data_IF_834603669445
#
_entry.id   IF_834603669445
#
_cell.length_a   1.000
_cell.length_b   1.000
_cell.length_c   1.000
_cell.angle_alpha   90.00
_cell.angle_beta   90.00
_cell.angle_gamma   90.00
#
_symmetry.space_group_name_H-M   'P 1'
#
loop_
_entity.id
_entity.type
_entity.pdbx_description
1 polymer ?
#
# COMPACT_ATOMS: atom_id res chain seq x y z
N UNK A 1 8.89 2.74 8.59
CA UNK A 1 8.43 1.31 8.58
C UNK A 1 8.36 0.99 7.40
N UNK A 2 8.11 -0.08 7.31
CA UNK A 2 8.20 -0.98 6.08
C UNK A 2 7.12 -1.78 6.54
N UNK A 3 6.29 -2.41 5.34
CA UNK A 3 5.17 -3.66 5.46
C UNK A 3 4.91 -4.51 6.33
N UNK A 4 6.59 -5.08 6.38
CA UNK A 4 7.28 -5.84 6.85
C UNK A 4 6.99 -5.92 8.00
N UNK A 5 7.42 -4.73 8.57
CA UNK A 5 7.38 -5.05 10.57
C UNK A 5 5.67 -4.63 10.59
N UNK A 6 4.87 -3.45 9.55
CA UNK A 6 3.26 -3.89 9.93
C UNK A 6 2.89 -5.18 10.35
N UNK A 7 3.33 -6.51 9.25
CA UNK A 7 2.70 -7.38 9.18
C UNK A 7 2.90 -8.09 10.52
N UNK A 8 4.18 -8.31 10.52
CA UNK A 8 4.65 -8.77 11.69
C UNK A 8 4.56 -8.05 13.08
N UNK A 9 3.76 -6.99 13.54
CA UNK A 9 3.01 -6.60 14.24
C UNK A 9 1.30 -6.52 14.33
N UNK A 10 0.99 -7.00 12.77
CA UNK A 10 -0.81 -7.42 13.08
C UNK A 10 -0.33 -8.54 13.79
N UNK A 11 0.13 -9.86 13.11
CA UNK A 11 0.62 -11.23 13.38
C UNK A 11 0.50 -11.68 15.08
N UNK A 12 1.43 -10.27 15.97
CA UNK A 12 1.41 -10.34 16.97
C UNK A 12 0.80 -9.39 18.28
N UNK A 13 -0.03 -8.85 17.53
CA UNK A 13 -0.99 -8.23 18.04
C UNK A 13 -2.44 -8.18 18.08
N UNK A 14 -2.94 -8.91 19.66
CA UNK A 14 -4.94 -9.73 18.95
C UNK A 14 -5.47 -8.51 18.64
N UNK A 15 -5.47 -7.06 18.63
CA UNK A 15 -6.40 -6.48 18.35
C UNK A 15 -6.20 -5.67 16.97
N UNK A 16 -4.64 -6.23 16.50
CA UNK A 16 -4.89 -5.88 14.77
C UNK A 16 -5.19 -6.98 14.34
N UNK A 17 -4.93 -7.88 14.42
CA UNK A 17 -5.68 -9.40 14.16
C UNK A 17 -6.87 -9.53 14.02
N UNK A 18 -7.59 -9.31 14.93
CA UNK A 18 -8.80 -8.72 14.98
C UNK A 18 -9.59 -8.05 14.16
N UNK A 19 -9.09 -6.63 13.81
CA UNK A 19 -9.03 -5.80 13.06
C UNK A 19 -9.41 -6.18 11.39
N UNK A 20 -8.72 -6.90 11.08
CA UNK A 20 -8.16 -7.91 9.45
C UNK A 20 -9.44 -8.87 9.69
N UNK A 21 -9.11 -9.90 10.60
CA UNK A 21 -9.90 -11.14 10.83
C UNK A 21 -11.29 -11.01 11.19
N UNK A 22 -12.02 -9.85 11.90
CA UNK A 22 -13.32 -9.80 12.55
C UNK A 22 -14.30 -9.93 11.30
N UNK A 23 -15.14 -10.41 11.66
CA UNK A 23 -16.15 -11.19 10.54
C UNK A 23 -17.69 -10.44 10.68
N UNK A 24 -17.16 -8.95 12.25
CA UNK A 24 -18.30 -8.33 12.03
C UNK A 24 -19.29 -7.26 11.06
N UNK A 25 -20.13 -7.44 10.62
CA UNK A 25 -20.88 -6.99 9.33
C UNK A 25 -20.38 -5.32 9.44
N UNK A 26 -19.94 -4.32 10.44
CA UNK A 26 -20.10 -2.66 10.21
C UNK A 26 -18.51 -2.51 9.83
N UNK A 27 -17.68 -3.37 10.43
CA UNK A 27 -16.08 -3.87 10.16
C UNK A 27 -15.89 -3.73 8.47
N UNK A 28 -16.35 -5.43 8.67
CA UNK A 28 -16.35 -5.62 7.17
C UNK A 28 -16.47 -4.69 6.25
N UNK A 29 -17.78 -4.00 6.02
CA UNK A 29 -18.43 -2.79 4.97
C UNK A 29 -16.87 -2.01 4.93
N UNK A 30 -16.77 -1.28 6.32
CA UNK A 30 -16.04 -0.32 6.20
C UNK A 30 -14.34 -0.54 5.49
N UNK A 31 -13.87 -2.04 5.78
CA UNK A 31 -12.67 -2.54 5.45
C UNK A 31 -12.62 -2.19 3.87
N UNK A 32 -14.14 -3.01 3.63
CA UNK A 32 -14.20 -3.27 2.36
C UNK A 32 -14.43 -2.12 1.40
N UNK A 33 -14.66 -1.21 1.67
CA UNK A 33 -14.76 0.22 1.39
C UNK A 33 -13.59 0.93 0.60
N UNK A 34 -12.99 0.88 2.07
CA UNK A 34 -11.44 1.33 1.73
C UNK A 34 -10.37 1.05 0.89
N UNK A 35 -10.56 -1.06 1.23
CA UNK A 35 -10.10 -1.96 0.22
C UNK A 35 -9.91 -1.12 -1.20
N UNK A 36 -11.33 -1.36 -1.82
CA UNK A 36 -11.99 -0.76 -2.84
C UNK A 36 -11.36 0.58 -3.28
N UNK A 37 -11.47 1.51 -2.66
CA UNK A 37 -10.79 2.63 -2.70
C UNK A 37 -9.29 2.57 -3.13
N UNK A 38 -8.66 2.17 -2.33
CA UNK A 38 -7.01 1.86 -2.26
C UNK A 38 -6.63 0.79 -4.14
N UNK A 39 -7.63 0.14 -4.27
CA UNK A 39 -7.38 -0.61 -5.28
C UNK A 39 -7.92 0.01 -6.63
N UNK A 40 -8.56 1.30 -6.38
CA UNK A 40 -8.71 1.97 -7.27
C UNK A 40 -7.86 2.80 -7.65
N UNK A 41 -7.41 3.40 -6.43
CA UNK A 41 -6.33 4.76 -6.67
C UNK A 41 -4.97 3.69 -7.76
N UNK A 42 -4.37 2.54 -6.87
CA UNK A 42 -4.08 1.55 -7.36
C UNK A 42 -3.80 1.77 -9.02
N UNK A 43 -5.11 1.37 -9.13
CA UNK A 43 -5.63 1.16 -10.44
C UNK A 43 -4.48 2.51 -11.88
N UNK A 44 -5.21 3.60 -11.09
CA UNK A 44 -4.73 4.98 -11.46
C UNK A 44 -3.39 5.16 -11.80
N UNK A 45 -2.63 4.38 -10.70
CA UNK A 45 -1.10 4.37 -10.84
C UNK A 45 -0.54 3.91 -12.48
N UNK A 46 1.06 4.46 -12.92
CA UNK A 46 1.06 3.90 -14.35
C UNK A 46 1.97 2.68 -13.50
N UNK A 47 1.75 1.48 -14.56
CA UNK A 47 2.42 0.36 -14.51
C UNK A 47 3.70 0.39 -13.51
N UNK A 48 5.04 1.13 -13.65
CA UNK A 48 6.00 1.84 -12.73
C UNK A 48 5.39 1.86 -11.34
N UNK A 49 5.08 2.84 -11.37
CA UNK A 49 4.66 3.46 -10.08
C UNK A 49 4.06 2.23 -9.15
N UNK A 50 2.82 1.36 -10.08
CA UNK A 50 2.22 0.54 -8.89
C UNK A 50 3.27 -0.85 -8.88
N UNK A 51 3.98 -1.11 -9.81
CA UNK A 51 5.11 -2.47 -9.68
C UNK A 51 5.52 -2.10 -8.32
N UNK A 52 6.26 -0.57 -8.10
CA UNK A 52 7.60 -0.25 -7.42
C UNK A 52 6.82 -0.03 -5.70
N UNK A 53 5.63 0.43 -5.67
CA UNK A 53 4.34 -0.14 -4.06
C UNK A 53 4.45 -0.77 -4.14
N UNK A 54 3.95 -1.88 -4.75
CA UNK A 54 4.00 -3.32 -4.84
C UNK A 54 4.95 -3.98 -4.07
N UNK A 55 6.09 -3.89 -4.53
CA UNK A 55 7.17 -4.40 -4.45
C UNK A 55 7.69 -3.68 -2.88
N UNK A 56 7.61 -2.56 -2.61
CA UNK A 56 8.46 -2.36 -1.68
C UNK A 56 7.24 -2.05 -0.51
N UNK A 57 6.07 -1.61 -0.65
CA UNK A 57 4.99 -1.94 0.30
C UNK A 57 4.31 -2.67 1.03
N UNK A 58 3.84 -3.07 -0.18
CA UNK A 58 3.23 -4.69 0.32
C UNK A 58 4.16 -6.09 0.53
N UNK A 59 5.20 -5.78 -0.46
CA UNK A 59 6.13 -7.66 -0.16
C UNK A 59 7.43 -6.98 0.40
N UNK A 60 7.74 -5.86 0.93
CA UNK A 60 8.68 -5.54 1.87
C UNK A 60 9.70 -5.69 0.98
N UNK A 61 10.68 -5.58 -0.63
CA UNK A 61 11.63 -5.60 -0.76
C UNK A 61 12.58 -4.20 -0.87
N UNK A 62 13.89 -4.23 -0.37
CA UNK A 62 14.85 -3.32 -0.79
C UNK A 62 14.50 -2.01 -1.81
N UNK A 63 15.45 -1.13 -1.64
CA UNK A 63 14.97 -0.06 -2.68
C UNK A 63 16.38 -1.22 -3.40
N UNK A 64 17.41 -1.72 -3.50
CA UNK A 64 18.43 -2.43 -4.24
C UNK A 64 17.75 -3.64 -4.82
N UNK A 65 16.65 -4.33 -4.11
CA UNK A 65 16.29 -5.69 -5.03
C UNK A 65 15.42 -5.09 -5.95
N UNK A 66 14.30 -4.20 -5.76
CA UNK A 66 13.64 -3.43 -6.39
C UNK A 66 14.47 -2.94 -7.97
N UNK A 67 15.22 -2.32 -7.98
CA UNK A 67 16.37 -1.75 -8.77
C UNK A 67 16.89 -2.32 -9.70
N UNK A 68 17.35 -3.94 -8.91
CA UNK A 68 17.56 -5.08 -9.87
C UNK A 68 16.61 -5.65 -10.70
N UNK A 69 15.33 -5.80 -9.88
CA UNK A 69 14.00 -6.26 -10.91
C UNK A 69 13.51 -5.30 -11.93
N UNK A 70 13.63 -3.96 -11.84
CA UNK A 70 13.21 -3.34 -12.37
C UNK A 70 14.32 -3.07 -13.44
N UNK A 71 15.40 -3.14 -13.48
CA UNK A 71 16.56 -2.98 -14.23
C UNK A 71 16.72 -1.41 -14.33
N UNK A 72 16.72 -0.75 -13.13
CA UNK A 72 17.08 0.93 -12.98
C UNK A 72 17.86 1.19 -11.57
N UNK A 73 18.32 2.32 -11.63
CA UNK A 73 19.31 2.87 -10.13
C UNK A 73 18.11 3.47 -8.82
N UNK A 74 18.83 2.68 -7.89
CA UNK A 74 17.93 3.10 -6.77
C UNK A 74 17.88 4.01 -6.52
N UNK A 75 18.15 5.16 -7.22
CA UNK A 75 17.49 6.62 -6.81
C UNK A 75 16.28 7.15 -7.80
N UNK A 76 16.03 5.79 -8.87
CA UNK A 76 14.75 5.68 -9.87
C UNK A 76 13.62 5.03 -8.99
N UNK A 77 13.86 4.02 -7.97
CA UNK A 77 13.37 3.55 -7.68
C UNK A 77 12.49 4.54 -6.39
N UNK A 78 13.36 5.20 -5.66
CA UNK A 78 13.08 5.94 -4.68
C UNK A 78 12.09 7.17 -4.99
N UNK A 79 12.24 8.02 -6.57
CA UNK A 79 11.60 8.80 -6.99
C UNK A 79 10.18 7.98 -7.25
N UNK A 80 10.45 7.17 -7.66
CA UNK A 80 9.01 6.46 -8.30
C UNK A 80 8.35 6.35 -7.15
N UNK A 81 8.99 5.69 -6.03
CA UNK A 81 7.99 5.61 -4.83
C UNK A 81 7.39 6.57 -4.43
N UNK A 82 8.74 8.14 -4.27
CA UNK A 82 7.92 9.37 -3.61
C UNK A 82 6.66 9.77 -4.71
N UNK A 83 6.73 9.43 -5.61
CA UNK A 83 5.76 9.91 -6.74
C UNK A 83 4.32 9.46 -6.61
N UNK A 84 4.80 7.59 -6.82
CA UNK A 84 3.50 7.01 -7.02
C UNK A 84 2.55 7.56 -5.29
N UNK A 85 3.57 7.49 -4.28
CA UNK A 85 2.82 7.98 -2.81
C UNK A 85 1.72 9.21 -2.80
N UNK A 86 2.34 10.16 -3.70
CA UNK A 86 1.56 11.27 -3.89
C UNK A 86 0.07 11.49 -4.34
N UNK A 87 0.71 10.55 -5.91
CA UNK A 87 -0.59 10.05 -6.83
C UNK A 87 -1.56 9.20 -5.89
N UNK A 88 -1.08 8.34 -4.63
CA UNK A 88 -2.00 7.46 -4.04
C UNK A 88 -2.62 8.69 -2.85
N UNK A 89 -1.99 9.51 -2.49
CA UNK A 89 -2.72 10.29 -1.44
C UNK A 89 -3.82 11.05 -1.53
N UNK A 90 -3.40 11.57 -3.29
CA UNK A 90 -4.57 12.44 -3.68
C UNK A 90 -5.66 11.84 -3.84
N UNK A 91 -4.94 10.56 -4.56
CA UNK A 91 -6.75 10.05 -4.69
C UNK A 91 -7.73 9.44 -3.88
N UNK A 92 -6.86 9.43 -2.35
CA UNK A 92 -7.10 8.90 -1.42
C UNK A 92 -8.13 10.26 -0.55
N UNK A 93 -7.28 11.31 -0.83
CA UNK A 93 -7.82 12.07 0.07
C UNK A 93 -9.15 12.93 -0.53
N UNK A 94 -9.38 12.49 -1.67
CA UNK A 94 -10.67 13.23 -2.44
C UNK A 94 -11.75 12.04 -1.62
N UNK A 95 -11.58 11.02 -1.88
CA UNK A 95 -12.41 9.74 -1.02
C UNK A 95 -12.70 10.46 0.35
N UNK A 96 -11.70 10.98 1.35
CA UNK A 96 -11.71 10.85 2.54
C UNK A 96 -12.40 12.18 2.71
N UNK A 97 -12.28 13.28 1.74
CA UNK A 97 -12.76 14.55 2.01
C UNK A 97 -14.46 14.44 1.88
N UNK A 98 -15.03 13.51 0.79
CA UNK A 98 -16.03 12.78 0.39
C UNK A 98 -16.78 12.01 1.27
N UNK A 99 -16.43 11.60 2.58
CA UNK A 99 -16.99 10.83 3.65
C UNK A 99 -17.21 11.56 4.76
#
# INVERSE_FOLDING_TARGET
MSLNDLDTQVEHDPELVSLVSDKTPRRDAALTELQEKLNEAMLKLSDDHRLVVTLHDIQGQSHEEIAKIMECNVGTVRSRLFYARQQLQSHLSDYLKSA
#
